data_IF_698069346016
#
_entry.id   IF_698069346016
#
_cell.length_a   1.000
_cell.length_b   1.000
_cell.length_c   1.000
_cell.angle_alpha   90.00
_cell.angle_beta   90.00
_cell.angle_gamma   90.00
#
_symmetry.space_group_name_H-M   'P 1'
#
loop_
_entity.id
_entity.type
_entity.pdbx_description
1 polymer ?
#
# COMPACT_ATOMS: atom_id res chain seq x y z
N UNK A 1 -5.13 -20.95 -4.08
CA UNK A 1 -6.46 -20.28 -4.85
C UNK A 1 -6.01 -18.80 -3.52
N UNK A 2 -5.53 -17.61 -4.05
CA UNK A 2 -4.42 -16.60 -3.36
C UNK A 2 -5.61 -15.35 -3.02
N UNK A 3 -6.15 -15.23 -1.43
CA UNK A 3 -7.01 -13.89 -1.07
C UNK A 3 -6.27 -12.63 -1.29
N UNK A 4 -6.87 -11.34 -2.06
CA UNK A 4 -7.81 -10.20 -1.14
C UNK A 4 -6.68 -9.39 -0.67
N UNK A 5 -6.95 -8.63 -1.07
CA UNK A 5 -6.05 -6.77 -0.72
C UNK A 5 -6.34 -6.13 0.32
N UNK A 6 -5.62 -5.97 1.16
CA UNK A 6 -5.72 -5.37 2.18
C UNK A 6 -6.07 -3.85 2.34
N UNK A 7 -7.54 -3.20 2.78
CA UNK A 7 -7.70 -2.01 3.19
C UNK A 7 -7.68 -1.74 4.46
N UNK A 8 -6.73 -1.34 5.17
CA UNK A 8 -6.64 -0.63 5.92
C UNK A 8 -7.32 1.05 6.51
N UNK A 9 -8.41 0.57 7.26
CA UNK A 9 -9.27 1.56 7.93
C UNK A 9 -8.76 1.70 9.88
N UNK A 10 -8.64 2.88 10.27
CA UNK A 10 -8.84 2.65 11.82
C UNK A 10 -10.18 3.57 12.16
N UNK A 11 -10.87 2.87 13.34
CA UNK A 11 -12.13 3.46 14.01
C UNK A 11 -11.31 3.57 15.52
N UNK A 12 -11.77 4.73 16.24
CA UNK A 12 -11.50 5.21 17.84
C UNK A 12 -13.58 5.17 18.36
N UNK A 13 -13.18 4.26 19.39
CA UNK A 13 -14.09 4.07 20.05
C UNK A 13 -14.51 4.60 21.22
N UNK A 14 -14.75 5.84 21.67
CA UNK A 14 -14.40 6.35 22.43
C UNK A 14 -15.59 6.55 23.43
N UNK A 15 -15.45 6.28 25.29
CA UNK A 15 -16.60 5.58 25.62
C UNK A 15 -17.13 7.53 26.32
N UNK A 16 -18.00 8.06 25.72
CA UNK A 16 -18.57 9.06 25.93
C UNK A 16 -18.63 9.64 27.55
N UNK A 17 -18.49 8.72 28.41
CA UNK A 17 -18.83 9.19 29.95
C UNK A 17 -16.96 9.63 30.38
N UNK A 18 -16.38 9.07 30.15
CA UNK A 18 -14.77 8.59 30.49
C UNK A 18 -14.31 9.30 30.09
N UNK A 19 -14.60 9.52 28.69
CA UNK A 19 -12.99 10.18 27.75
C UNK A 19 -11.74 9.38 27.17
N UNK A 20 -11.63 7.80 27.64
CA UNK A 20 -10.96 6.80 27.21
C UNK A 20 -11.16 5.67 26.55
N UNK A 21 -10.27 5.99 25.31
CA UNK A 21 -10.11 4.85 24.36
C UNK A 21 -10.15 3.27 24.93
N UNK A 22 -10.71 2.62 24.73
CA UNK A 22 -11.54 0.95 25.28
C UNK A 22 -10.55 0.17 24.84
N UNK A 23 -10.77 0.22 22.93
CA UNK A 23 -10.06 -0.87 22.32
C UNK A 23 -10.13 -0.78 20.69
N UNK A 24 -9.05 -0.28 20.13
CA UNK A 24 -8.64 -0.20 18.86
C UNK A 24 -8.75 -2.00 17.90
N UNK A 25 -9.44 -2.27 17.25
CA UNK A 25 -8.98 -3.56 16.52
C UNK A 25 -9.00 -3.04 15.22
N UNK A 26 -8.05 -3.10 14.82
CA UNK A 26 -7.81 -3.55 12.72
C UNK A 26 -8.41 -4.59 12.55
N UNK A 27 -9.85 -4.24 11.93
CA UNK A 27 -9.70 -5.65 10.48
C UNK A 27 -9.71 -5.18 9.27
N UNK A 28 -8.33 -5.48 8.86
CA UNK A 28 -8.18 -5.56 7.29
C UNK A 28 -9.56 -6.22 6.25
N UNK A 29 -10.22 -5.78 5.56
CA UNK A 29 -11.22 -6.48 5.13
C UNK A 29 -10.89 -6.44 3.32
N UNK A 30 -11.05 -7.54 2.88
CA UNK A 30 -10.48 -8.57 1.74
C UNK A 30 -11.82 -7.74 1.16
N UNK A 31 -11.73 -6.89 -0.06
CA UNK A 31 -12.43 -6.23 -0.89
C UNK A 31 -12.84 -7.03 -2.24
N UNK A 32 -14.12 -7.86 -1.97
CA UNK A 32 -14.39 -9.20 -3.24
C UNK A 32 -15.42 -8.36 -4.68
N UNK A 33 -15.78 -8.79 -5.56
CA UNK A 33 -16.39 -8.68 -6.54
C UNK A 33 -18.09 -9.35 -6.28
N UNK A 34 -18.74 -8.67 -6.53
CA UNK A 34 -20.28 -9.64 -6.06
C UNK A 34 -19.94 -10.96 -7.05
N UNK A 35 -20.17 -11.99 -5.72
CA UNK A 35 -19.74 -13.20 -6.37
C UNK A 35 -18.47 -14.05 -5.23
N UNK A 36 -17.74 -12.89 -3.95
CA UNK A 36 -16.65 -13.74 -3.82
C UNK A 36 -15.46 -14.23 -4.29
N UNK A 37 -15.27 -13.57 -5.76
CA UNK A 37 -14.59 -14.21 -6.92
C UNK A 37 -13.61 -12.92 -7.76
N UNK A 38 -12.63 -12.60 -7.28
CA UNK A 38 -11.91 -11.67 -8.11
C UNK A 38 -11.87 -10.17 -7.46
N UNK A 39 -11.19 -9.03 -7.91
CA UNK A 39 -11.04 -8.41 -7.72
C UNK A 39 -12.29 -7.11 -7.73
N UNK A 40 -12.39 -6.27 -7.10
CA UNK A 40 -13.37 -5.12 -7.54
C UNK A 40 -13.51 -4.65 -8.88
N UNK A 41 -14.81 -4.28 -9.65
CA UNK A 41 -14.14 -3.56 -10.75
C UNK A 41 -13.88 -2.07 -10.38
N UNK A 42 -13.35 -1.06 -11.16
CA UNK A 42 -12.74 0.22 -11.24
C UNK A 42 -14.51 1.32 -10.80
N UNK A 43 -14.48 2.06 -9.93
CA UNK A 43 -15.57 2.36 -9.58
C UNK A 43 -15.81 3.12 -8.35
N UNK A 44 -16.90 3.85 -7.92
CA UNK A 44 -17.39 4.23 -6.77
C UNK A 44 -18.28 3.13 -6.08
N UNK A 45 -17.84 3.05 -5.00
CA UNK A 45 -18.39 2.20 -3.62
C UNK A 45 -18.78 2.53 -2.57
N UNK A 46 -20.18 2.58 -1.63
CA UNK A 46 -20.18 3.04 -0.41
C UNK A 46 -19.87 1.41 0.10
N UNK A 47 -19.31 1.41 1.24
CA UNK A 47 -18.50 0.79 2.44
C UNK A 47 -19.82 1.29 3.42
N UNK A 48 -20.06 0.16 4.12
CA UNK A 48 -20.57 -0.49 5.39
C UNK A 48 -20.43 -1.39 6.33
N UNK A 49 -20.11 -0.84 7.46
CA UNK A 49 -19.62 -2.08 8.67
C UNK A 49 -20.79 -2.32 9.58
N UNK A 50 -21.32 -3.80 9.35
CA UNK A 50 -21.80 -4.08 10.55
C UNK A 50 -21.71 -4.96 11.54
N UNK A 51 -21.34 -4.08 12.81
CA UNK A 51 -21.13 -5.55 13.99
C UNK A 51 -22.25 -6.59 13.89
N UNK A 52 -21.66 -7.90 14.32
CA UNK A 52 -22.48 -9.14 14.16
C UNK A 52 -22.35 -9.79 15.60
N UNK A 53 -23.26 -10.02 16.74
CA UNK A 53 -22.90 -10.59 17.85
C UNK A 53 -22.07 -12.53 17.64
N UNK A 54 -22.10 -13.01 18.62
CA UNK A 54 -21.59 -14.37 18.39
C UNK A 54 -22.68 -15.64 17.80
N UNK A 55 -23.42 -14.61 18.12
CA UNK A 55 -24.90 -15.62 16.99
C UNK A 55 -25.20 -15.13 15.98
N UNK A 56 -24.61 -14.23 15.03
CA UNK A 56 -24.42 -13.92 13.93
C UNK A 56 -25.66 -12.62 14.14
N UNK A 57 -26.26 -11.93 15.16
CA UNK A 57 -26.91 -11.37 15.29
C UNK A 57 -26.49 -9.68 14.76
N UNK A 58 -27.24 -8.90 13.75
CA UNK A 58 -26.29 -7.34 13.88
C UNK A 58 -26.47 -6.91 14.92
N UNK A 59 -25.83 -6.00 15.41
CA UNK A 59 -25.89 -4.97 16.34
C UNK A 59 -25.93 -3.77 16.46
N UNK A 60 -25.46 -3.43 15.30
CA UNK A 60 -25.24 -1.76 14.62
C UNK A 60 -24.50 -1.45 13.21
N UNK A 61 -24.70 -0.71 12.72
CA UNK A 61 -23.86 -0.61 11.23
C UNK A 61 -23.67 0.58 11.03
N UNK A 62 -22.35 0.93 10.68
CA UNK A 62 -21.43 2.55 10.82
C UNK A 62 -21.37 2.65 9.00
N UNK A 63 -21.00 3.68 8.76
CA UNK A 63 -20.84 4.10 7.74
C UNK A 63 -22.15 5.51 6.75
N UNK A 64 -22.52 5.05 5.82
CA UNK A 64 -21.63 5.15 4.83
C UNK A 64 -20.43 6.27 4.25
N UNK A 65 -18.88 5.11 3.84
CA UNK A 65 -17.55 5.62 3.17
C UNK A 65 -17.41 5.57 2.26
N UNK A 66 -17.10 6.82 1.80
CA UNK A 66 -16.72 6.89 0.05
C UNK A 66 -15.43 5.75 -0.06
N UNK A 67 -15.98 4.73 -1.16
CA UNK A 67 -14.35 3.83 -1.76
C UNK A 67 -14.54 4.43 -3.09
N UNK A 68 -13.22 4.83 -3.62
CA UNK A 68 -12.95 4.72 -4.99
C UNK A 68 -12.22 3.73 -5.44
N UNK A 69 -12.64 2.91 -6.14
CA UNK A 69 -11.83 2.02 -6.82
C UNK A 69 -11.02 2.14 -8.63
N UNK A 70 -9.75 2.80 -8.38
CA UNK A 70 -9.35 2.93 -9.58
C UNK A 70 -9.31 2.12 -10.46
N UNK A 71 -9.29 2.98 -11.27
CA UNK A 71 -9.20 1.84 -13.31
C UNK A 71 -7.90 1.35 -13.06
N UNK A 72 -7.35 0.28 -13.55
CA UNK A 72 -5.85 -0.22 -13.58
C UNK A 72 -5.32 0.51 -14.78
N UNK A 73 -4.12 1.32 -14.67
CA UNK A 73 -3.25 1.72 -15.04
C UNK A 73 -2.88 1.79 -16.80
N UNK A 74 -2.62 2.23 -17.22
CA UNK A 74 -2.14 1.55 -19.19
C UNK A 74 -0.58 0.74 -18.70
N UNK A 75 -0.73 -0.12 -19.65
CA UNK A 75 0.04 -1.12 -19.16
C UNK A 75 1.63 -0.49 -18.96
N UNK A 76 2.30 -0.88 -18.11
CA UNK A 76 3.46 -0.81 -17.62
C UNK A 76 4.30 -1.13 -19.07
N UNK A 77 5.19 0.00 -18.96
CA UNK A 77 6.26 -0.12 -20.15
C UNK A 77 7.13 -0.62 -19.59
N UNK A 78 8.06 -2.04 -20.50
CA UNK A 78 9.13 -2.62 -19.68
C UNK A 78 10.09 -2.28 -18.78
N UNK A 79 10.50 -2.29 -18.14
CA UNK A 79 11.45 -2.34 -17.16
C UNK A 79 12.58 -2.39 -17.64
N UNK A 80 13.66 -1.73 -17.15
CA UNK A 80 15.17 -1.60 -17.96
C UNK A 80 15.54 -2.73 -18.07
N UNK A 81 17.21 -3.21 -18.71
CA UNK A 81 18.25 -4.44 -18.60
C UNK A 81 18.35 -4.01 -17.15
N UNK A 82 18.38 -5.45 -16.18
CA UNK A 82 19.29 -5.32 -15.02
C UNK A 82 18.24 -4.59 -13.88
N UNK A 83 16.68 -3.80 -14.10
CA UNK A 83 16.26 -3.28 -13.19
C UNK A 83 16.19 -4.73 -12.14
N UNK A 84 15.86 -4.56 -10.97
CA UNK A 84 15.84 -5.40 -10.20
C UNK A 84 14.80 -6.26 -9.79
N UNK A 85 14.18 -7.47 -9.57
CA UNK A 85 12.88 -8.31 -9.49
C UNK A 85 11.96 -7.75 -8.12
N UNK A 86 11.69 -6.57 -8.09
CA UNK A 86 11.30 -5.73 -6.67
C UNK A 86 9.69 -5.53 -7.42
N UNK A 87 8.76 -6.04 -6.43
CA UNK A 87 7.42 -5.65 -6.40
C UNK A 87 6.80 -4.15 -6.70
N UNK A 88 6.61 -3.62 -8.27
CA UNK A 88 6.26 -2.78 -7.79
C UNK A 88 4.53 -2.45 -7.81
N UNK A 89 3.63 -1.49 -7.88
CA UNK A 89 2.55 -1.17 -7.82
C UNK A 89 1.99 -1.38 -9.23
N UNK A 90 0.84 -1.81 -9.75
CA UNK A 90 0.29 -1.87 -10.53
C UNK A 90 0.21 -0.60 -11.17
N UNK A 91 0.04 -0.21 -12.20
CA UNK A 91 0.46 1.33 -13.02
C UNK A 91 1.08 1.56 -14.43
N UNK A 92 1.32 2.58 -14.90
CA UNK A 92 1.89 3.25 -16.17
C UNK A 92 3.40 3.62 -15.05
N UNK A 93 4.55 2.88 -15.53
CA UNK A 93 5.78 3.27 -15.44
C UNK A 93 6.25 4.90 -16.23
N UNK A 94 6.43 5.48 -15.55
CA UNK A 94 6.52 6.78 -15.81
C UNK A 94 8.53 6.85 -16.11
N UNK A 95 9.47 6.66 -15.48
CA UNK A 95 10.58 6.41 -15.58
C UNK A 95 11.32 4.91 -14.56
N UNK A 96 12.65 4.50 -14.89
CA UNK A 96 13.34 3.81 -14.43
C UNK A 96 14.25 4.06 -14.70
N UNK A 97 15.52 4.28 -14.29
CA UNK A 97 16.95 4.44 -14.21
C UNK A 97 17.78 4.31 -12.65
N UNK A 98 19.26 4.13 -13.67
CA UNK A 98 20.01 4.00 -12.89
C UNK A 98 19.88 5.65 -11.39
N UNK A 99 20.17 4.91 -10.07
CA UNK A 99 20.18 6.05 -9.10
C UNK A 99 20.99 6.12 -8.50
N UNK A 100 22.55 6.49 -8.11
CA UNK A 100 23.57 6.43 -7.42
C UNK A 100 24.37 4.89 -7.94
N UNK A 101 24.32 3.57 -6.88
CA UNK A 101 24.46 2.20 -7.47
C UNK A 101 23.32 1.63 -7.40
N UNK A 102 22.31 2.14 -7.03
CA UNK A 102 21.05 1.59 -7.46
C UNK A 102 20.20 1.55 -8.25
N UNK A 103 18.89 1.64 -8.23
CA UNK A 103 17.61 1.86 -9.19
C UNK A 103 16.96 3.04 -8.70
N UNK A 104 16.01 3.76 -9.62
CA UNK A 104 14.70 4.45 -9.15
C UNK A 104 14.13 4.46 -9.86
N UNK A 105 12.63 4.32 -10.21
CA UNK A 105 11.63 3.93 -10.76
C UNK A 105 9.94 4.77 -10.22
N UNK A 106 9.51 5.44 -11.47
CA UNK A 106 8.60 5.93 -10.67
C UNK A 106 7.26 5.73 -11.27
N UNK A 107 6.33 5.33 -10.85
CA UNK A 107 4.99 4.74 -11.13
C UNK A 107 3.97 5.63 -10.89
N UNK A 108 2.85 5.56 -11.77
CA UNK A 108 1.51 6.41 -11.76
C UNK A 108 0.68 5.53 -11.39
N UNK A 109 0.15 5.84 -9.91
CA UNK A 109 -0.82 4.74 -9.10
C UNK A 109 -1.83 5.90 -8.70
N UNK A 110 -2.69 6.03 -9.09
CA UNK A 110 -3.89 6.99 -7.93
C UNK A 110 -4.58 6.26 -6.86
N UNK A 111 -5.33 6.97 -6.41
CA UNK A 111 -5.21 6.83 -4.81
C UNK A 111 -4.54 7.79 -3.90
N UNK A 112 -5.01 8.35 -2.45
CA UNK A 112 -4.90 8.80 -1.65
C UNK A 112 -3.59 7.90 -1.18
N UNK A 113 -4.00 6.81 -0.82
CA UNK A 113 -3.21 5.68 -0.57
C UNK A 113 -2.21 4.80 -0.98
N UNK A 114 -2.05 5.23 -2.48
CA UNK A 114 -0.98 5.04 -3.35
C UNK A 114 0.32 4.36 -2.20
N UNK A 115 0.99 5.33 -1.50
CA UNK A 115 2.14 4.85 -1.08
C UNK A 115 2.35 3.52 0.27
N UNK A 116 0.74 3.66 0.71
CA UNK A 116 0.51 2.90 1.51
C UNK A 116 0.61 1.04 1.04
N UNK A 117 -0.01 1.54 0.07
CA UNK A 117 -0.39 0.18 -1.08
C UNK A 117 0.69 -0.70 -1.82
N UNK A 118 1.72 0.63 -2.34
CA UNK A 118 2.83 -0.13 -2.27
C UNK A 118 3.83 -0.70 -1.14
N UNK A 119 4.03 -0.06 -0.26
CA UNK A 119 4.65 -0.08 1.04
C UNK A 119 4.25 -1.70 1.65
N UNK A 120 2.56 -1.86 1.32
CA UNK A 120 1.81 -3.06 1.61
C UNK A 120 2.87 -4.66 0.68
N UNK A 121 2.61 -4.01 -0.66
CA UNK A 121 3.20 -5.08 -1.86
C UNK A 121 4.41 -5.55 -1.49
N UNK A 122 5.50 -4.35 -0.50
CA UNK A 122 6.66 -4.76 -0.39
C UNK A 122 6.52 -5.77 0.59
N UNK A 123 6.26 -5.07 1.89
CA UNK A 123 6.07 -6.12 2.73
C UNK A 123 5.40 -7.24 2.45
N UNK A 124 4.49 -8.12 1.99
CA UNK A 124 3.90 -9.30 1.79
C UNK A 124 5.03 -9.83 0.42
N UNK A 125 5.94 -9.30 -0.38
CA UNK A 125 6.54 -9.90 -0.86
C UNK A 125 8.10 -9.82 -0.10
N UNK A 126 8.29 -9.43 1.33
CA UNK A 126 9.51 -10.11 2.42
C UNK A 126 8.86 -10.82 2.98
N UNK A 127 7.61 -10.61 3.30
CA UNK A 127 7.49 -12.28 4.04
C UNK A 127 7.70 -13.52 3.34
N UNK A 128 7.17 -13.32 1.75
CA UNK A 128 7.32 -14.97 1.41
C UNK A 128 8.92 -15.13 1.12
N UNK A 129 9.73 -13.81 1.36
CA UNK A 129 11.47 -14.41 0.72
C UNK A 129 12.21 -14.31 2.01
N UNK A 130 12.94 -15.60 2.47
CA UNK A 130 13.56 -15.90 3.04
C UNK A 130 14.75 -14.73 3.21
N UNK A 131 15.20 -14.29 4.77
CA UNK A 131 16.25 -12.83 4.83
C UNK A 131 15.97 -11.64 4.54
N UNK A 132 14.29 -11.31 3.92
CA UNK A 132 13.92 -10.45 4.30
C UNK A 132 13.66 -9.46 5.20
N UNK A 133 13.45 -8.59 5.93
CA UNK A 133 13.25 -7.89 6.82
C UNK A 133 12.43 -6.74 6.40
N UNK A 134 10.99 -6.56 6.82
CA UNK A 134 9.92 -5.37 6.89
C UNK A 134 10.66 -4.37 7.88
N UNK A 135 11.54 -4.47 9.00
CA UNK A 135 11.68 -3.90 9.80
C UNK A 135 13.34 -3.16 10.23
N UNK A 136 14.26 -3.30 8.67
CA UNK A 136 15.40 -3.41 8.65
C UNK A 136 15.58 -1.92 8.62
N UNK A 137 16.19 -1.48 9.76
CA UNK A 137 16.82 0.51 9.91
C UNK A 137 17.22 0.65 8.54
N UNK A 138 17.87 0.14 7.53
CA UNK A 138 18.61 0.63 6.59
C UNK A 138 17.94 1.09 5.35
N UNK A 139 16.26 0.39 5.52
CA UNK A 139 15.63 0.56 4.58
C UNK A 139 14.79 1.46 5.12
N UNK A 140 14.80 1.78 6.20
CA UNK A 140 14.06 3.04 6.89
C UNK A 140 14.81 4.58 6.84
N UNK A 141 16.36 4.63 6.84
CA UNK A 141 16.41 5.81 6.79
C UNK A 141 17.31 6.20 5.72
N UNK A 142 17.04 7.06 4.85
CA UNK A 142 17.66 8.38 4.54
C UNK A 142 17.12 9.69 3.65
N UNK A 143 17.89 10.57 4.52
CA UNK A 143 17.09 11.95 4.83
C UNK A 143 17.31 12.33 3.40
N UNK A 144 15.80 12.69 2.80
CA UNK A 144 15.33 14.02 1.69
C UNK A 144 15.72 15.11 2.25
N UNK A 145 16.63 16.24 1.78
CA UNK A 145 16.47 17.09 2.19
C UNK A 145 14.66 18.19 2.64
N UNK A 146 14.49 18.06 3.82
CA UNK A 146 13.47 19.34 3.82
C UNK A 146 12.02 18.62 4.34
N UNK A 147 11.75 17.19 3.93
CA UNK A 147 10.54 16.45 4.33
C UNK A 147 10.66 15.37 5.00
N UNK A 148 10.12 15.87 6.49
CA UNK A 148 9.76 14.48 7.34
C UNK A 148 8.64 13.70 6.97
N UNK A 149 9.12 12.45 6.16
CA UNK A 149 8.44 11.55 5.71
C UNK A 149 8.66 10.55 6.25
N UNK A 150 6.96 10.00 6.38
CA UNK A 150 6.47 8.70 6.62
C UNK A 150 6.42 7.64 5.49
N UNK A 151 7.86 7.85 4.99
CA UNK A 151 8.11 6.57 4.06
C UNK A 151 8.40 5.28 4.83
N UNK A 152 7.53 4.24 4.40
CA UNK A 152 8.08 2.98 4.92
C UNK A 152 8.81 1.92 3.49
N UNK A 153 9.98 1.72 4.18
CA UNK A 153 11.02 0.89 3.60
C UNK A 153 10.59 -0.46 4.11
N UNK A 154 11.01 -1.52 2.76
CA UNK A 154 11.56 -2.34 3.19
C UNK A 154 12.56 -3.42 2.48
N UNK A 155 13.34 -4.27 3.62
CA UNK A 155 14.81 -4.84 2.89
C UNK A 155 14.30 -6.11 2.47
N UNK A 156 14.70 -6.25 1.05
CA UNK A 156 14.46 -7.58 0.29
C UNK A 156 15.72 -8.24 0.12
N UNK A 157 16.19 -9.79 0.19
CA UNK A 157 17.27 -9.81 0.22
C UNK A 157 18.61 -8.76 -0.26
N UNK A 158 18.55 -8.72 -1.76
CA UNK A 158 19.75 -8.16 -2.25
C UNK A 158 19.15 -6.72 -1.85
N UNK A 159 18.15 -5.74 -1.75
CA UNK A 159 18.04 -4.53 -1.62
C UNK A 159 17.62 -4.31 -0.77
N UNK A 160 17.45 -2.76 -0.49
CA UNK A 160 16.84 -2.42 0.30
C UNK A 160 15.61 -1.16 -0.37
N UNK A 161 14.91 -0.78 -0.08
CA UNK A 161 13.15 -0.85 -1.07
C UNK A 161 12.89 0.26 -0.43
N UNK A 162 12.58 1.61 -0.66
CA UNK A 162 11.42 2.70 -0.08
C UNK A 162 10.82 3.08 -1.29
N UNK A 163 9.44 3.35 -0.80
CA UNK A 163 7.88 3.73 -1.66
C UNK A 163 7.85 5.17 -0.98
N UNK A 164 7.46 5.89 -2.13
CA UNK A 164 7.39 7.20 -1.57
C UNK A 164 5.90 7.84 -2.17
N UNK A 165 4.92 8.54 -1.79
CA UNK A 165 4.20 8.87 -2.21
C UNK A 165 4.87 10.61 -3.27
N UNK A 166 4.56 10.47 -4.28
CA UNK A 166 5.10 12.22 -5.37
C UNK A 166 3.52 12.31 -6.16
N UNK A 167 4.31 13.25 -7.05
CA UNK A 167 3.58 13.25 -8.07
C UNK A 167 4.12 13.39 -9.39
N UNK A 168 4.07 13.29 -10.58
CA UNK A 168 5.01 13.16 -11.94
C UNK A 168 4.87 14.57 -12.12
N UNK A 169 5.85 15.47 -13.18
CA UNK A 169 5.81 16.48 -13.73
C UNK A 169 4.68 17.68 -14.27
N UNK A 170 3.38 16.59 -14.92
CA UNK A 170 2.48 16.72 -15.13
C UNK A 170 1.19 16.78 -14.25
N UNK A 171 1.50 16.70 -12.91
CA UNK A 171 0.42 16.59 -11.90
C UNK A 171 -0.15 14.87 -11.35
N UNK A 172 0.34 14.05 -12.12
CA UNK A 172 -0.61 12.86 -12.19
C UNK A 172 -0.18 12.26 -10.53
N UNK A 173 -0.89 11.62 -10.05
CA UNK A 173 -0.85 11.22 -8.91
C UNK A 173 0.88 9.15 -9.22
N UNK A 174 1.59 9.86 -8.38
CA UNK A 174 2.62 8.85 -8.71
C UNK A 174 2.87 8.47 -7.33
N UNK A 175 4.21 6.93 -7.39
CA UNK A 175 4.80 6.61 -6.56
C UNK A 175 6.34 6.34 -7.25
N UNK A 176 7.34 7.12 -6.34
CA UNK A 176 8.66 6.74 -6.43
C UNK A 176 9.40 5.64 -5.73
N UNK A 177 9.78 4.95 -6.14
CA UNK A 177 10.46 3.65 -5.64
C UNK A 177 12.15 4.19 -5.79
N UNK A 178 12.77 4.06 -4.42
CA UNK A 178 14.15 3.98 -4.44
C UNK A 178 14.30 2.59 -4.07
N UNK A 179 15.89 2.25 -4.97
CA UNK A 179 16.14 0.94 -4.18
C UNK A 179 17.47 0.59 -4.18
N UNK A 180 18.35 0.35 -3.27
CA UNK A 180 20.00 0.44 -3.01
C UNK A 180 20.03 -0.85 -2.91
N UNK A 181 21.29 -1.67 -3.47
CA UNK A 181 21.81 -2.86 -2.97
C UNK A 181 22.02 -3.08 -1.15
N UNK A 182 21.88 -3.90 -0.90
CA UNK A 182 22.18 -4.34 0.13
C UNK A 182 23.82 -5.27 0.21
N UNK A 183 24.57 -5.04 1.33
CA UNK A 183 25.83 -5.70 1.02
C UNK A 183 25.76 -6.93 1.82
#
# INVERSE_FOLDING_TARGET
>A
MYPLEDVGGWWEAEDVATGTPRVAQGVSLGLAGCGGTGPLAPGTYQVYATTVDSVGTARGSAGPWDLTVAEGGPEARALPDGFPDVPLLGGRLVTAHRHGDGWAAEIVAPGADRARAATDLLVEAAERVPGSDPADPAALTWPYEGVLFTGAGVALPAWAVQAVASQTPDGEPSVVYILTPRS
#
